data_IF_494792937657
#
_entry.id   IF_494792937657
#
_cell.length_a   1.000
_cell.length_b   1.000
_cell.length_c   1.000
_cell.angle_alpha   90.00
_cell.angle_beta   90.00
_cell.angle_gamma   90.00
#
_symmetry.space_group_name_H-M   'P 1'
#
loop_
_entity.id
_entity.type
_entity.pdbx_description
1 polymer ?
#
# COMPACT_ATOMS: atom_id res chain seq x y z
N UNK A 1 0.60 16.14 21.55
CA UNK A 1 -0.14 15.50 20.00
C UNK A 1 -0.58 14.17 20.51
N UNK A 2 -1.54 13.63 19.60
CA UNK A 2 -2.29 12.52 19.92
C UNK A 2 -1.75 11.33 19.07
N UNK A 3 -1.52 9.98 19.20
CA UNK A 3 -1.01 8.96 18.42
C UNK A 3 -1.72 8.45 17.34
N UNK A 4 -0.74 8.10 16.34
CA UNK A 4 -1.31 7.60 14.92
C UNK A 4 -1.42 5.93 15.06
N UNK A 5 -2.55 5.58 14.68
CA UNK A 5 -2.76 4.32 14.52
C UNK A 5 -2.33 4.04 13.18
N UNK A 6 -1.25 2.66 12.88
CA UNK A 6 -0.62 2.59 11.78
C UNK A 6 -1.13 1.36 11.71
N UNK A 7 -1.78 0.91 11.09
CA UNK A 7 -2.36 -0.99 10.81
C UNK A 7 -1.39 -1.19 9.54
N UNK A 8 -1.03 -2.62 9.93
CA UNK A 8 0.12 -3.23 8.38
C UNK A 8 0.98 -2.37 8.69
N UNK A 9 1.68 -2.04 10.11
CA UNK A 9 2.68 -1.45 10.82
C UNK A 9 4.29 -2.07 10.34
N UNK A 10 4.28 -3.62 9.98
CA UNK A 10 5.36 -4.79 9.70
C UNK A 10 5.14 -4.65 8.24
N UNK A 11 4.07 -4.18 7.73
CA UNK A 11 3.98 -4.46 5.94
C UNK A 11 5.22 -2.96 5.37
N UNK A 12 5.23 -3.50 3.85
CA UNK A 12 5.61 -2.53 3.00
C UNK A 12 5.76 -0.85 3.42
N UNK A 13 4.65 -0.21 2.93
CA UNK A 13 4.17 0.64 3.07
C UNK A 13 3.84 1.17 4.25
N UNK A 14 3.23 0.81 5.71
CA UNK A 14 2.99 0.85 6.63
C UNK A 14 4.46 1.09 7.96
N UNK A 15 5.50 0.28 7.62
CA UNK A 15 6.58 0.43 7.96
C UNK A 15 7.09 2.00 7.67
N UNK A 16 7.46 2.28 5.71
CA UNK A 16 7.84 3.40 5.81
C UNK A 16 7.27 4.47 6.42
N UNK A 17 5.91 4.51 6.45
CA UNK A 17 5.05 5.74 6.75
C UNK A 17 5.08 5.43 8.51
N UNK A 18 4.93 4.89 9.21
CA UNK A 18 5.68 4.76 11.06
C UNK A 18 6.82 5.49 10.89
N UNK A 19 8.16 4.73 9.88
CA UNK A 19 9.36 5.70 10.02
C UNK A 19 9.11 6.99 9.67
N UNK A 20 8.72 7.40 8.62
CA UNK A 20 7.94 8.97 8.63
C UNK A 20 7.60 10.31 9.46
N UNK A 21 6.36 9.69 10.28
CA UNK A 21 5.85 9.54 11.23
C UNK A 21 6.51 10.21 12.56
N UNK A 22 7.45 9.23 13.09
CA UNK A 22 8.56 8.96 13.83
C UNK A 22 9.60 10.28 13.72
N UNK A 23 9.94 10.39 12.38
CA UNK A 23 10.85 11.44 11.62
C UNK A 23 10.52 12.74 11.97
N UNK A 24 9.16 12.89 12.25
CA UNK A 24 8.31 13.77 11.92
C UNK A 24 8.22 14.54 14.05
N UNK A 25 8.56 13.22 14.95
CA UNK A 25 8.42 13.46 15.89
C UNK A 25 7.37 13.41 16.55
N UNK A 26 6.30 12.60 15.89
CA UNK A 26 4.92 11.90 16.09
C UNK A 26 5.07 10.43 17.03
N UNK A 27 3.97 9.71 17.80
CA UNK A 27 4.11 9.23 18.16
C UNK A 27 3.26 7.72 17.57
N UNK A 28 3.59 6.67 17.28
CA UNK A 28 2.93 5.33 16.45
C UNK A 28 2.62 4.70 17.50
N UNK A 29 1.47 4.25 16.90
CA UNK A 29 0.74 2.25 17.83
C UNK A 29 0.56 1.60 16.86
N UNK A 30 1.69 0.86 16.31
CA UNK A 30 1.63 -0.09 15.17
C UNK A 30 0.82 -1.18 15.15
N UNK A 31 -0.18 -1.81 14.16
CA UNK A 31 -0.54 -3.06 14.16
C UNK A 31 -0.21 -3.95 13.16
N UNK A 32 0.00 -5.20 13.09
CA UNK A 32 0.47 -6.34 12.25
C UNK A 32 0.29 -7.54 13.41
N UNK A 33 -0.68 -8.99 12.20
CA UNK A 33 -0.71 -9.90 12.90
C UNK A 33 0.67 -10.42 12.03
N UNK A 34 1.49 -10.35 11.52
CA UNK A 34 2.61 -10.57 11.11
C UNK A 34 2.55 -11.97 9.86
N UNK A 35 1.55 -12.08 9.41
CA UNK A 35 0.85 -13.00 8.47
C UNK A 35 2.11 -13.97 7.97
N UNK A 36 2.32 -14.98 7.33
CA UNK A 36 3.20 -15.79 6.73
C UNK A 36 2.90 -15.80 5.10
N UNK A 37 2.30 -14.75 4.32
CA UNK A 37 2.36 -14.50 3.03
C UNK A 37 3.66 -14.52 2.31
N UNK A 38 4.24 -13.93 3.01
CA UNK A 38 5.74 -14.09 2.65
C UNK A 38 7.02 -14.24 3.80
N UNK A 39 8.05 -14.57 3.85
CA UNK A 39 8.78 -14.74 4.46
C UNK A 39 8.44 -13.58 6.01
N UNK A 40 8.24 -13.60 6.90
CA UNK A 40 8.14 -13.29 8.45
C UNK A 40 9.35 -12.68 8.75
N UNK A 41 10.54 -12.97 8.48
CA UNK A 41 11.90 -12.37 8.48
C UNK A 41 11.89 -11.41 8.00
N UNK A 42 11.62 -10.81 7.20
CA UNK A 42 11.26 -9.38 6.55
C UNK A 42 10.18 -8.29 7.38
N UNK A 43 9.68 -8.59 7.48
CA UNK A 43 8.40 -8.09 8.81
C UNK A 43 9.00 -7.86 9.82
N UNK A 44 9.93 -8.66 10.54
CA UNK A 44 10.37 -8.74 11.92
C UNK A 44 11.46 -7.70 11.64
N UNK A 45 12.56 -7.79 10.78
CA UNK A 45 13.89 -6.63 10.31
C UNK A 45 12.85 -5.12 9.88
N UNK A 46 12.06 -4.60 9.37
CA UNK A 46 11.26 -3.69 9.16
C UNK A 46 10.73 -3.20 10.70
N UNK A 47 10.38 -4.41 11.68
CA UNK A 47 10.53 -3.35 13.17
C UNK A 47 11.25 -3.20 13.75
N UNK A 48 12.12 -4.23 13.96
CA UNK A 48 13.56 -3.93 14.63
C UNK A 48 13.68 -2.34 14.02
N UNK A 49 14.36 -2.34 12.85
CA UNK A 49 14.78 -0.99 12.34
C UNK A 49 13.77 0.31 12.65
N UNK A 50 12.68 -0.13 12.69
CA UNK A 50 11.28 1.06 13.14
C UNK A 50 11.89 1.11 15.07
N UNK A 51 11.66 0.18 15.86
CA UNK A 51 12.11 0.13 17.30
C UNK A 51 13.38 0.85 17.52
N UNK A 52 14.34 0.72 16.83
CA UNK A 52 15.78 1.12 16.72
C UNK A 52 16.10 2.56 16.31
N UNK A 53 15.13 3.10 15.79
CA UNK A 53 15.23 4.55 15.21
C UNK A 53 14.05 5.15 16.45
N UNK A 54 13.01 4.99 16.76
CA UNK A 54 12.68 5.74 17.64
C UNK A 54 12.85 6.13 19.13
N UNK A 55 12.07 7.07 19.44
CA UNK A 55 12.61 7.58 20.40
C UNK A 55 11.93 6.74 21.70
N UNK A 56 12.11 6.55 22.66
CA UNK A 56 11.76 5.75 24.21
C UNK A 56 10.24 6.03 24.10
N UNK A 57 9.27 5.15 24.00
CA UNK A 57 7.95 5.49 24.07
C UNK A 57 7.27 5.77 22.61
N UNK A 58 8.06 6.29 21.87
CA UNK A 58 7.20 7.04 20.52
C UNK A 58 6.45 5.97 19.59
N UNK A 59 6.95 4.94 19.64
CA UNK A 59 6.72 3.87 18.47
C UNK A 59 6.06 2.09 19.64
N UNK A 60 4.90 2.02 19.80
CA UNK A 60 4.38 0.76 20.23
C UNK A 60 3.71 -0.06 19.70
N UNK A 61 4.08 -1.54 19.17
CA UNK A 61 3.77 -2.66 18.60
C UNK A 61 3.03 -3.58 19.03
N UNK A 62 1.86 -3.98 18.83
CA UNK A 62 0.67 -5.30 18.52
C UNK A 62 0.72 -5.63 17.74
N UNK A 63 1.12 -7.18 18.01
CA UNK A 63 0.67 -8.48 16.73
C UNK A 63 -0.50 -8.84 17.46
N UNK A 64 -1.38 -8.27 16.27
CA UNK A 64 -3.24 -8.07 16.23
C UNK A 64 -3.53 -8.46 14.69
N UNK A 65 -4.16 -9.31 14.77
CA UNK A 65 -5.11 -9.95 13.45
C UNK A 65 -6.85 -8.86 13.72
N UNK A 66 -6.85 -8.09 12.02
CA UNK A 66 -7.57 -6.82 11.92
C UNK A 66 -8.78 -7.64 12.16
N UNK A 67 -9.04 -8.79 11.88
CA UNK A 67 -10.22 -9.82 11.90
C UNK A 67 -10.61 -10.18 13.28
N UNK A 68 -9.56 -9.72 14.30
CA UNK A 68 -10.09 -10.19 15.61
C UNK A 68 -10.70 -9.04 15.88
N UNK A 69 -11.73 -9.21 15.68
CA UNK A 69 -12.47 -7.82 16.22
C UNK A 69 -12.72 -7.24 17.78
N UNK A 70 -12.74 -8.20 18.53
CA UNK A 70 -12.73 -7.84 20.11
C UNK A 70 -11.36 -7.12 20.21
N UNK A 71 -10.35 -8.36 19.87
CA UNK A 71 -9.31 -7.47 20.08
C UNK A 71 -8.94 -6.07 19.74
N UNK A 72 -8.94 -5.55 17.87
CA UNK A 72 -8.95 -4.35 17.51
C UNK A 72 -9.91 -3.31 18.95
N UNK A 73 -11.31 -3.62 18.57
CA UNK A 73 -12.20 -2.81 19.17
C UNK A 73 -11.30 -2.62 20.71
N UNK A 74 -10.79 -3.70 21.98
CA UNK A 74 -10.19 -3.43 22.63
C UNK A 74 -8.92 -2.35 22.96
N UNK A 75 -8.03 -2.67 22.17
CA UNK A 75 -7.04 -1.69 21.80
C UNK A 75 -7.18 -0.19 21.72
N UNK A 76 -8.33 -0.26 20.76
CA UNK A 76 -8.22 1.50 20.74
C UNK A 76 -9.48 1.92 21.56
N UNK A 77 -9.97 1.13 22.61
CA UNK A 77 -10.75 1.62 23.75
C UNK A 77 -9.76 1.77 24.63
N UNK A 78 -8.36 1.10 24.92
CA UNK A 78 -7.15 0.86 25.70
C UNK A 78 -6.39 2.61 25.50
N UNK A 79 -6.67 2.65 24.48
CA UNK A 79 -5.83 4.07 23.67
C UNK A 79 -6.72 5.08 23.50
N UNK A 80 -6.95 5.84 24.16
CA UNK A 80 -7.54 6.95 23.77
C UNK A 80 -6.50 8.41 23.54
N UNK A 81 -5.43 7.76 23.68
CA UNK A 81 -4.68 9.06 23.22
C UNK A 81 -4.15 8.92 21.34
N UNK A 82 -5.03 7.55 20.60
CA UNK A 82 -4.90 7.57 19.51
C UNK A 82 -6.07 8.86 18.58
N UNK A 83 -5.40 9.65 18.04
CA UNK A 83 -6.26 10.89 17.38
C UNK A 83 -6.43 10.90 15.56
N UNK A 84 -5.53 9.73 14.90
CA UNK A 84 -5.67 9.84 14.03
C UNK A 84 -5.17 8.25 13.07
N UNK A 85 -5.80 7.73 12.40
CA UNK A 85 -5.38 6.62 12.12
C UNK A 85 -4.93 6.48 10.13
N UNK A 86 -3.81 5.79 10.08
CA UNK A 86 -3.38 5.29 8.77
C UNK A 86 -3.92 3.64 8.89
N UNK A 87 -5.00 3.03 7.83
CA UNK A 87 -5.18 1.79 7.94
C UNK A 87 -4.57 1.11 6.47
N UNK A 88 -3.54 0.41 6.74
CA UNK A 88 -2.97 -0.14 5.54
C UNK A 88 -2.95 -1.66 5.53
N UNK A 89 -3.35 -1.97 6.76
CA UNK A 89 -3.36 -3.65 6.97
C UNK A 89 -4.54 -4.28 5.79
N UNK A 90 -4.05 -5.29 5.52
CA UNK A 90 -4.47 -6.10 4.41
C UNK A 90 -4.15 -7.35 3.85
N UNK A 91 -5.00 -7.90 3.43
CA UNK A 91 -4.29 -9.14 2.68
C UNK A 91 -3.96 -8.58 1.47
N UNK A 92 -3.02 -8.29 0.63
CA UNK A 92 -2.76 -7.74 -0.94
C UNK A 92 -2.01 -9.11 -1.73
N UNK A 93 -2.27 -8.61 -2.77
CA UNK A 93 -2.01 -9.42 -4.07
C UNK A 93 -2.85 -10.10 -4.58
N UNK A 94 -2.90 -9.87 -6.06
CA UNK A 94 -4.12 -10.24 -7.42
C UNK A 94 -3.95 -11.66 -6.58
N UNK A 95 -2.70 -12.56 -7.56
CA UNK A 95 -3.04 -13.54 -7.65
C UNK A 95 -3.51 -14.37 -6.80
N UNK A 96 -2.77 -14.17 -5.50
CA UNK A 96 -2.72 -14.62 -3.96
C UNK A 96 -4.53 -15.17 -3.70
N UNK A 97 -5.42 -13.98 -4.69
CA UNK A 97 -6.83 -14.37 -4.00
C UNK A 97 -7.49 -14.86 -4.97
N UNK A 98 -7.27 -15.87 -5.91
CA UNK A 98 -7.81 -17.13 -6.77
C UNK A 98 -7.30 -18.13 -5.77
N UNK A 99 -5.80 -18.23 -4.42
CA UNK A 99 -5.72 -19.25 -3.74
C UNK A 99 -6.29 -19.55 -2.20
N UNK A 100 -6.36 -18.40 -2.24
CA UNK A 100 -7.13 -18.43 -0.32
C UNK A 100 -7.71 -16.85 -0.28
N UNK A 101 -9.09 -17.34 -0.93
CA UNK A 101 -10.25 -16.48 -1.19
C UNK A 101 -10.60 -15.76 0.35
N UNK A 102 -10.72 -16.61 1.40
CA UNK A 102 -10.82 -16.15 2.49
C UNK A 102 -10.30 -15.30 3.47
N UNK A 103 -8.60 -15.43 3.28
CA UNK A 103 -7.96 -14.72 3.84
C UNK A 103 -8.32 -13.13 3.12
N UNK A 104 -8.49 -12.94 1.94
CA UNK A 104 -8.94 -11.76 1.71
C UNK A 104 -10.04 -11.05 1.85
N UNK A 105 -11.08 -11.94 2.43
CA UNK A 105 -12.56 -11.22 3.23
C UNK A 105 -12.19 -11.23 4.16
N UNK A 106 -11.43 -12.14 5.33
CA UNK A 106 -11.24 -11.79 6.67
C UNK A 106 -10.38 -10.86 6.93
N UNK A 107 -9.04 -10.33 6.30
CA UNK A 107 -8.62 -9.31 6.45
C UNK A 107 -8.87 -7.43 5.93
N UNK A 108 -9.72 -8.07 5.14
CA UNK A 108 -9.93 -6.79 3.75
C UNK A 108 -11.45 -6.61 4.03
N UNK A 109 -12.37 -7.26 4.59
CA UNK A 109 -13.66 -7.14 4.61
C UNK A 109 -13.91 -6.80 6.11
N UNK A 110 -13.72 -7.68 6.92
CA UNK A 110 -14.34 -8.09 8.46
C UNK A 110 -13.06 -7.23 9.31
N UNK A 111 -11.96 -7.58 8.74
CA UNK A 111 -10.86 -6.63 9.09
C UNK A 111 -10.82 -4.98 9.09
N UNK A 112 -11.33 -4.69 7.86
CA UNK A 112 -11.54 -3.14 7.80
C UNK A 112 -12.83 -2.52 8.13
N UNK A 113 -13.75 -3.35 8.61
CA UNK A 113 -14.89 -3.09 9.44
C UNK A 113 -14.35 -2.70 11.02
N UNK A 114 -14.04 -3.36 11.37
CA UNK A 114 -13.20 -3.82 12.65
C UNK A 114 -12.69 -2.47 12.97
N UNK A 115 -11.84 -1.77 11.96
CA UNK A 115 -11.17 -0.03 12.33
C UNK A 115 -12.25 0.59 12.02
N UNK A 116 -13.19 0.65 11.28
CA UNK A 116 -14.49 1.40 11.30
C UNK A 116 -15.45 1.50 12.42
N UNK A 117 -15.24 0.14 13.08
CA UNK A 117 -16.12 0.13 14.37
C UNK A 117 -15.28 0.84 15.53
N UNK A 118 -14.16 0.93 15.35
CA UNK A 118 -13.10 1.52 16.74
C UNK A 118 -12.96 2.67 16.76
N UNK A 119 -12.90 3.15 14.99
CA UNK A 119 -13.04 4.82 15.07
C UNK A 119 -14.62 5.43 15.26
N UNK A 120 -15.81 4.76 14.78
CA UNK A 120 -16.70 5.17 15.30
C UNK A 120 -17.18 5.09 16.90
N UNK A 121 -16.63 4.07 17.27
CA UNK A 121 -16.68 3.99 18.63
C UNK A 121 -16.05 5.09 19.74
N UNK A 122 -15.08 5.65 19.34
CA UNK A 122 -13.84 6.56 19.27
C UNK A 122 -14.91 8.15 19.76
N UNK A 123 -16.04 8.26 19.15
CA UNK A 123 -16.77 9.37 19.44
C UNK A 123 -16.63 10.44 19.29
N UNK A 124 -15.82 10.42 18.13
CA UNK A 124 -14.95 12.13 17.09
C UNK A 124 -13.69 11.84 17.81
N UNK A 125 -12.96 11.28 18.78
CA UNK A 125 -12.02 11.89 19.42
C UNK A 125 -10.90 11.34 17.91
N UNK A 126 -11.39 10.21 17.16
CA UNK A 126 -10.43 9.89 16.19
C UNK A 126 -11.18 11.18 15.28
N UNK A 127 -10.21 12.05 14.80
CA UNK A 127 -10.58 12.80 13.85
C UNK A 127 -10.65 12.52 12.38
N UNK A 128 -9.61 11.90 12.06
CA UNK A 128 -9.69 11.19 10.28
C UNK A 128 -9.18 10.06 10.29
N UNK A 129 -9.61 9.24 9.01
CA UNK A 129 -8.74 7.84 9.03
C UNK A 129 -8.46 8.24 7.64
N UNK A 130 -7.13 7.49 7.22
CA UNK A 130 -6.42 7.48 5.79
C UNK A 130 -6.38 6.38 5.80
N UNK A 131 -7.40 5.43 4.57
CA UNK A 131 -7.39 3.95 4.44
C UNK A 131 -6.82 3.68 2.79
N UNK A 132 -5.88 3.02 2.74
CA UNK A 132 -5.72 1.66 1.58
C UNK A 132 -6.54 1.41 0.81
N UNK A 133 -6.96 2.06 -0.19
CA UNK A 133 -7.40 0.94 -1.59
C UNK A 133 -6.63 0.76 -2.77
N UNK A 134 -7.08 0.70 -3.98
CA UNK A 134 -6.17 0.09 -5.03
C UNK A 134 -7.01 0.07 -6.38
N UNK A 135 -5.94 0.47 -7.44
CA UNK A 135 -6.52 0.88 -8.76
C UNK A 135 -6.69 -0.20 -9.29
N UNK A 136 -6.50 -1.72 -9.12
CA UNK A 136 -7.30 -3.05 -9.07
C UNK A 136 -9.04 -2.70 -9.34
N UNK A 137 -9.10 -1.80 -8.70
CA UNK A 137 -11.36 -1.42 -8.64
C UNK A 137 -11.75 -0.81 -9.82
N UNK A 138 -10.88 -0.21 -10.55
CA UNK A 138 -10.89 -0.03 -11.83
C UNK A 138 -11.25 -1.17 -13.11
N UNK A 139 -10.81 -1.87 -12.36
CA UNK A 139 -10.79 -3.14 -14.09
C UNK A 139 -10.29 -2.80 -14.43
N UNK A 140 -10.08 -3.61 -15.76
CA UNK A 140 -9.37 -3.35 -17.21
C UNK A 140 -9.81 -2.03 -17.97
N UNK A 141 -8.82 -1.69 -18.89
CA UNK A 141 -8.90 -0.06 -19.42
C UNK A 141 -8.47 -0.52 -21.10
N UNK A 142 -9.16 -0.41 -22.18
CA UNK A 142 -8.25 -0.77 -23.58
C UNK A 142 -7.99 0.66 -24.12
N UNK A 143 -8.36 2.47 -23.69
CA UNK A 143 -8.44 3.20 -24.21
C UNK A 143 -7.04 4.03 -24.21
N UNK A 144 -6.46 3.33 -23.25
CA UNK A 144 -4.40 4.42 -23.12
C UNK A 144 -4.73 5.53 -22.48
N UNK A 145 -6.03 5.58 -22.06
CA UNK A 145 -5.91 6.93 -21.06
C UNK A 145 -5.72 6.63 -19.65
N UNK A 146 -5.15 7.86 -18.57
CA UNK A 146 -5.05 7.65 -17.03
C UNK A 146 -6.48 6.96 -16.61
N UNK A 147 -6.38 6.20 -15.25
CA UNK A 147 -7.42 6.47 -14.20
C UNK A 147 -8.19 7.86 -13.70
N UNK A 148 -9.25 7.90 -13.89
CA UNK A 148 -9.84 9.04 -13.10
C UNK A 148 -10.44 8.59 -11.60
N UNK A 149 -10.34 9.15 -10.11
CA UNK A 149 -11.09 9.03 -9.29
C UNK A 149 -12.99 8.71 -9.59
N UNK A 150 -13.47 9.55 -11.14
CA UNK A 150 -14.39 9.82 -11.34
C UNK A 150 -14.99 8.70 -12.29
N UNK A 151 -14.07 7.82 -12.48
CA UNK A 151 -13.84 6.73 -13.13
C UNK A 151 -14.95 5.44 -12.54
N UNK A 152 -15.89 4.91 -13.46
CA UNK A 152 -16.63 3.67 -12.67
C UNK A 152 -15.98 2.64 -11.99
N UNK A 153 -15.94 2.07 -10.87
CA UNK A 153 -15.13 1.57 -10.19
C UNK A 153 -16.25 -0.03 -10.37
N UNK A 154 -16.88 -0.24 -11.26
CA UNK A 154 -18.19 -1.53 -11.53
C UNK A 154 -17.80 -2.95 -11.95
N UNK A 155 -16.29 -3.21 -12.12
CA UNK A 155 -16.30 -4.24 -12.60
C UNK A 155 -14.56 -4.70 -12.33
N UNK A 156 -14.51 -5.14 -10.84
CA UNK A 156 -13.05 -5.66 -10.50
C UNK A 156 -13.17 -7.02 -10.94
N UNK A 157 -11.71 -7.18 -11.41
CA UNK A 157 -11.02 -7.81 -12.32
C UNK A 157 -10.62 -9.19 -11.54
N UNK A 158 -10.47 -9.24 -9.91
CA UNK A 158 -10.47 -9.98 -8.75
C UNK A 158 -11.02 -10.01 -7.69
N UNK A 159 -10.93 -11.39 -7.16
CA UNK A 159 -11.41 -11.28 -5.38
C UNK A 159 -10.70 -9.72 -4.32
N UNK A 160 -9.31 -9.71 -4.93
CA UNK A 160 -8.75 -8.66 -4.22
C UNK A 160 -9.31 -7.32 -5.12
N UNK A 161 -9.35 -7.23 -5.08
CA UNK A 161 -10.47 -5.64 -6.22
C UNK A 161 -11.54 -5.60 -5.26
N UNK A 162 -12.14 -6.44 -5.89
CA UNK A 162 -14.12 -6.60 -5.23
C UNK A 162 -13.88 -6.55 -3.69
N UNK A 163 -12.54 -6.86 -2.73
CA UNK A 163 -12.93 -6.81 -1.19
C UNK A 163 -12.50 -5.24 -0.92
N UNK A 164 -11.10 -4.65 -1.88
CA UNK A 164 -10.89 -3.35 -1.48
C UNK A 164 -11.85 -2.35 -1.93
N UNK A 165 -13.14 -2.68 -3.23
CA UNK A 165 -13.51 -1.47 -3.01
C UNK A 165 -15.06 -1.84 -2.64
N UNK A 166 -15.01 -3.20 -1.94
CA UNK A 166 -16.08 -3.20 -0.59
C UNK A 166 -15.92 -2.22 0.29
N UNK A 167 -14.50 -2.44 0.96
CA UNK A 167 -14.06 -1.27 1.84
C UNK A 167 -14.56 -0.14 1.49
N UNK A 168 -13.98 0.44 0.44
CA UNK A 168 -14.14 1.88 -0.14
C UNK A 168 -16.55 2.25 0.24
N UNK A 169 -16.66 1.36 -0.27
CA UNK A 169 -18.49 1.41 -0.03
C UNK A 169 -18.52 1.28 1.41
N UNK A 170 -18.18 0.45 2.34
CA UNK A 170 -18.67 0.77 3.87
C UNK A 170 -17.91 2.00 4.03
N UNK A 171 -16.73 2.41 4.02
CA UNK A 171 -16.06 3.49 4.24
C UNK A 171 -17.38 5.23 4.27
N UNK A 172 -17.95 4.78 2.80
CA UNK A 172 -18.59 5.67 2.35
C UNK A 172 -20.03 5.80 3.05
N UNK A 173 -20.38 5.21 3.79
CA UNK A 173 -21.41 4.05 4.02
C UNK A 173 -21.00 4.42 5.53
N UNK A 174 -20.42 4.52 6.38
CA UNK A 174 -20.04 4.41 7.65
C UNK A 174 -19.60 6.32 7.46
N UNK A 175 -19.26 7.38 6.54
CA UNK A 175 -19.22 8.39 6.81
C UNK A 175 -20.53 9.02 6.46
N UNK A 176 -21.46 8.36 5.97
CA UNK A 176 -22.99 9.37 5.77
C UNK A 176 -23.48 8.97 7.26
N UNK A 177 -22.93 7.94 7.71
CA UNK A 177 -24.27 7.53 8.87
C UNK A 177 -23.76 8.02 9.92
N UNK A 178 -22.56 8.04 10.17
CA UNK A 178 -21.63 8.50 11.50
C UNK A 178 -21.03 9.96 11.66
N UNK A 179 -21.10 10.25 10.26
CA UNK A 179 -20.10 11.62 9.66
C UNK A 179 -18.75 11.38 10.46
N UNK A 180 -18.29 9.86 9.78
CA UNK A 180 -16.54 10.03 10.29
C UNK A 180 -15.96 10.65 8.94
N UNK A 181 -15.16 11.10 8.89
CA UNK A 181 -13.92 11.84 7.97
C UNK A 181 -13.08 11.15 7.68
N UNK A 182 -13.62 10.54 6.09
CA UNK A 182 -12.02 9.30 5.76
C UNK A 182 -12.53 9.85 4.40
N UNK A 183 -10.44 9.20 4.25
CA UNK A 183 -9.46 9.69 2.68
C UNK A 183 -9.31 8.37 2.28
N UNK A 184 -10.23 7.69 1.39
CA UNK A 184 -9.45 6.47 0.31
C UNK A 184 -8.11 6.67 -0.28
N UNK A 185 -6.94 5.89 -0.09
CA UNK A 185 -6.46 6.10 -1.23
C UNK A 185 -5.72 4.87 -2.40
N UNK A 186 -6.37 5.27 -4.05
CA UNK A 186 -6.00 4.15 -4.79
C UNK A 186 -4.71 3.54 -5.09
N UNK A 187 -3.88 3.08 -4.53
CA UNK A 187 -2.55 3.03 -4.92
C UNK A 187 -2.30 1.97 -6.22
N UNK A 188 -1.47 2.61 -7.02
CA UNK A 188 -0.74 2.04 -7.89
C UNK A 188 0.37 1.38 -7.54
N UNK A 189 1.26 0.93 -8.96
CA UNK A 189 2.32 0.03 -8.28
C UNK A 189 3.38 0.68 -7.55
N UNK A 190 3.21 -0.21 -6.49
CA UNK A 190 4.54 0.95 -5.17
C UNK A 190 5.74 -0.25 -5.55
N UNK A 191 6.39 0.57 -5.39
CA UNK A 191 8.11 -0.20 -5.34
C UNK A 191 9.20 0.57 -4.82
N UNK A 192 10.01 -0.23 -4.04
CA UNK A 192 10.89 0.29 -3.28
C UNK A 192 12.26 -0.43 -2.60
N UNK A 193 12.82 0.25 -1.44
CA UNK A 193 13.46 -0.81 -0.60
C UNK A 193 12.45 -0.99 0.22
N UNK A 194 13.23 -2.48 0.92
CA UNK A 194 11.56 -2.98 2.06
C UNK A 194 10.78 -3.41 1.22
N UNK A 195 10.21 -3.67 -0.03
CA UNK A 195 9.53 -4.09 -0.95
C UNK A 195 8.96 -5.46 -0.37
N UNK A 196 8.02 -5.75 -1.31
CA UNK A 196 7.04 -6.55 -0.97
C UNK A 196 7.84 -7.91 -2.37
N UNK A 197 8.12 -9.17 -1.59
CA UNK A 197 8.53 -9.93 -2.19
C UNK A 197 8.27 -11.03 -3.55
N UNK A 198 6.63 -10.77 -3.75
CA UNK A 198 6.34 -11.34 -5.10
C UNK A 198 5.92 -10.32 -6.09
N UNK A 199 6.63 -8.88 -5.57
CA UNK A 199 6.69 -8.19 -6.51
C UNK A 199 7.66 -8.31 -7.99
N UNK A 200 7.33 -8.09 -9.18
CA UNK A 200 7.93 -8.10 -10.31
C UNK A 200 9.46 -7.50 -9.94
N UNK A 201 9.54 -6.57 -9.67
CA UNK A 201 11.10 -6.07 -9.39
C UNK A 201 11.99 -6.34 -8.68
N UNK A 202 11.39 -7.10 -7.46
CA UNK A 202 12.24 -7.91 -6.56
C UNK A 202 12.24 -9.53 -7.13
N UNK A 203 11.25 -10.05 -7.75
CA UNK A 203 11.21 -11.24 -8.29
C UNK A 203 12.57 -11.28 -9.42
N UNK A 204 12.77 -10.43 -9.80
CA UNK A 204 13.83 -10.56 -11.18
C UNK A 204 15.21 -9.65 -10.62
N UNK A 205 15.09 -8.76 -9.74
CA UNK A 205 16.23 -8.67 -8.66
C UNK A 205 16.97 -10.32 -8.87
N UNK A 206 16.14 -11.46 -7.64
CA UNK A 206 16.11 -12.68 -7.14
C UNK A 206 16.98 -12.98 -8.15
N UNK A 207 16.15 -13.68 -8.88
CA UNK A 207 16.38 -14.29 -10.28
C UNK A 207 17.53 -13.71 -11.00
N UNK A 208 18.06 -12.72 -11.45
CA UNK A 208 19.11 -12.40 -11.78
C UNK A 208 20.49 -12.11 -11.03
N UNK A 209 20.46 -12.48 -9.73
CA UNK A 209 21.45 -12.38 -8.54
C UNK A 209 21.84 -13.40 -8.45
N UNK A 210 20.65 -14.62 -8.98
CA UNK A 210 20.98 -16.04 -8.52
C UNK A 210 21.49 -16.43 -10.11
N UNK A 211 21.22 -16.20 -11.33
CA UNK A 211 21.64 -16.21 -12.62
C UNK A 211 20.84 -17.08 -13.13
N UNK A 212 19.81 -17.15 -12.97
CA UNK A 212 18.13 -17.91 -13.24
C UNK A 212 17.38 -16.85 -14.03
N UNK A 213 16.57 -17.45 -15.20
CA UNK A 213 16.08 -16.24 -16.43
C UNK A 213 14.94 -15.96 -15.35
N UNK A 214 14.68 -14.48 -16.06
CA UNK A 214 13.37 -13.85 -15.41
C UNK A 214 11.95 -13.95 -16.12
N UNK A 215 10.95 -14.24 -15.58
CA UNK A 215 9.38 -14.69 -16.58
C UNK A 215 9.00 -13.30 -16.90
N UNK A 216 9.18 -13.17 -18.46
CA UNK A 216 8.23 -12.07 -18.55
C UNK A 216 6.79 -11.89 -19.35
N UNK A 217 5.76 -12.08 -18.94
CA UNK A 217 4.07 -12.17 -19.13
C UNK A 217 4.15 -11.45 -19.93
N UNK A 218 3.10 -11.42 -21.27
CA UNK A 218 2.27 -11.35 -22.16
C UNK A 218 3.64 -10.09 -23.20
N UNK A 219 4.30 -11.04 -22.98
CA UNK A 219 6.27 -10.84 -24.15
C UNK A 219 7.10 -9.91 -23.12
N UNK A 220 6.85 -9.35 -22.48
CA UNK A 220 7.12 -8.02 -21.89
C UNK A 220 6.45 -6.80 -22.03
N UNK A 221 5.43 -7.20 -22.95
CA UNK A 221 4.47 -5.91 -23.23
C UNK A 221 3.11 -5.69 -22.63
N UNK A 222 3.76 -4.88 -21.31
CA UNK A 222 3.18 -4.96 -20.30
C UNK A 222 3.70 -2.88 -19.62
N UNK A 223 2.25 -1.66 -19.38
CA UNK A 223 2.45 -0.67 -19.14
C UNK A 223 2.16 -0.86 -17.42
N UNK A 224 3.15 -0.01 -16.84
CA UNK A 224 2.53 -0.04 -15.23
C UNK A 224 2.95 1.39 -14.96
N UNK A 225 2.79 1.79 -14.08
CA UNK A 225 2.71 3.36 -13.12
C UNK A 225 3.64 2.84 -12.22
N UNK A 226 4.61 2.50 -11.83
CA UNK A 226 5.33 2.25 -10.85
C UNK A 226 6.03 3.46 -9.76
N UNK A 227 5.44 3.54 -9.13
CA UNK A 227 5.37 4.52 -8.07
C UNK A 227 6.46 4.62 -6.55
N UNK A 228 7.72 5.49 -6.61
CA UNK A 228 8.46 4.93 -5.47
C UNK A 228 8.10 4.96 -4.41
N UNK A 229 8.63 4.53 -3.19
CA UNK A 229 8.03 4.07 -1.71
C UNK A 229 7.63 5.71 -1.23
N UNK A 230 8.86 5.89 -1.55
CA UNK A 230 9.21 7.65 -0.04
C UNK A 230 8.09 8.85 -1.12
N UNK A 231 7.87 8.73 -2.54
CA UNK A 231 6.56 9.92 -3.13
C UNK A 231 5.48 9.31 -2.46
N UNK A 232 4.56 7.78 -2.69
CA UNK A 232 3.68 7.29 -1.44
C UNK A 232 3.20 8.06 -0.06
N UNK A 233 4.75 7.71 0.52
CA UNK A 233 4.57 7.95 2.31
C UNK A 233 4.43 9.13 2.45
N UNK A 234 5.21 10.30 1.44
CA UNK A 234 4.48 11.30 1.41
C UNK A 234 3.30 12.19 0.82
N UNK A 235 2.45 11.25 0.34
CA UNK A 235 0.92 11.36 -0.33
C UNK A 235 0.22 10.90 0.71
N UNK A 236 0.49 9.90 1.29
CA UNK A 236 -0.01 9.15 2.51
C UNK A 236 -0.14 10.44 3.45
N UNK A 237 0.64 11.18 3.69
CA UNK A 237 0.73 12.10 5.12
C UNK A 237 0.51 13.48 4.64
N UNK A 238 0.49 13.66 3.50
CA UNK A 238 -0.29 15.15 2.62
C UNK A 238 -1.35 14.44 3.04
N UNK A 239 -2.27 13.61 3.09
CA UNK A 239 -3.51 13.64 2.51
C UNK A 239 -3.97 13.38 4.64
N UNK A 240 -3.25 12.26 5.04
CA UNK A 240 -3.32 12.55 6.91
C UNK A 240 -3.37 13.70 7.48
N UNK A 241 -2.43 14.98 7.07
CA UNK A 241 -2.70 16.37 7.63
C UNK A 241 -4.13 17.22 6.90
N UNK A 242 -4.53 16.79 5.81
CA UNK A 242 -5.19 17.22 5.69
C UNK A 242 -7.00 16.44 5.68
N UNK A 243 -7.41 16.57 6.82
CA UNK A 243 -8.59 15.74 7.35
C UNK A 243 -9.26 16.46 6.58
N UNK A 244 -10.89 15.90 5.97
CA UNK A 244 -11.78 16.50 5.51
C UNK A 244 -12.81 17.29 6.30
N UNK A 245 -14.01 17.58 5.94
CA UNK A 245 -15.12 18.38 7.07
C UNK A 245 -15.80 16.63 7.91
N UNK A 246 -16.18 16.94 8.64
CA UNK A 246 -17.08 15.91 9.66
C UNK A 246 -18.00 15.29 8.37
N UNK A 247 -18.69 14.41 8.05
CA UNK A 247 -19.20 14.00 6.99
C UNK A 247 -18.83 13.56 5.75
N UNK A 248 -17.50 13.81 5.62
CA UNK A 248 -17.05 13.42 3.86
C UNK A 248 -16.38 12.32 3.64
N UNK A 249 -16.41 11.88 2.98
CA UNK A 249 -15.41 10.76 2.23
C UNK A 249 -14.98 11.10 0.64
N UNK A 250 -13.89 11.10 0.80
CA UNK A 250 -13.07 10.97 -0.65
C UNK A 250 -12.18 9.80 -0.88
N UNK A 251 -11.80 9.57 -2.35
CA UNK A 251 -11.10 8.90 -2.74
C UNK A 251 -10.41 9.46 -3.77
N UNK A 252 -8.59 9.14 -3.42
CA UNK A 252 -7.59 9.55 -4.60
C UNK A 252 -7.31 8.72 -4.73
N UNK A 253 -6.57 8.66 -6.40
CA UNK A 253 -5.57 8.27 -6.66
C UNK A 253 -4.40 8.38 -6.55
N UNK A 254 -3.17 7.23 -6.15
CA UNK A 254 -1.48 8.02 -5.94
C UNK A 254 -1.00 6.77 -6.26
N UNK A 255 -0.58 7.86 -7.57
CA UNK A 255 0.59 7.09 -8.37
C UNK A 255 1.55 7.75 -8.92
N UNK A 256 2.43 7.36 -10.02
CA UNK A 256 3.24 8.37 -10.65
C UNK A 256 3.07 9.49 -11.89
N UNK A 257 1.84 8.78 -12.27
CA UNK A 257 1.01 9.42 -13.37
C UNK A 257 1.90 9.18 -14.76
N UNK A 258 3.16 8.92 -14.54
CA UNK A 258 4.00 8.25 -16.19
C UNK A 258 4.24 6.46 -15.82
N UNK A 259 3.65 6.37 -17.09
CA UNK A 259 3.29 4.50 -17.24
C UNK A 259 4.54 4.05 -18.20
N UNK A 260 5.64 3.12 -17.49
CA UNK A 260 6.77 2.63 -18.35
C UNK A 260 6.82 1.24 -18.35
N UNK A 261 7.04 1.04 -19.75
CA UNK A 261 7.54 -0.15 -19.94
C UNK A 261 8.14 -1.07 -19.00
N UNK A 262 7.45 -2.60 -19.01
CA UNK A 262 8.06 -3.56 -17.99
C UNK A 262 9.25 -3.60 -18.52
N UNK A 263 9.50 -3.81 -20.06
CA UNK A 263 10.96 -4.23 -20.10
C UNK A 263 12.26 -3.16 -19.78
N UNK A 264 11.69 -1.47 -19.76
CA UNK A 264 12.38 -0.41 -19.15
C UNK A 264 12.98 -0.72 -17.65
N UNK A 265 11.95 -1.24 -17.25
CA UNK A 265 12.46 -1.89 -15.34
C UNK A 265 13.29 -2.86 -15.61
N UNK A 266 13.21 -3.75 -16.21
CA UNK A 266 14.34 -4.70 -16.58
C UNK A 266 15.79 -4.32 -16.91
N UNK A 267 16.18 -2.97 -18.17
CA UNK A 267 16.94 -2.71 -18.02
C UNK A 267 17.41 -1.56 -17.23
N UNK A 268 17.06 -1.32 -16.25
CA UNK A 268 17.34 0.05 -15.49
C UNK A 268 17.84 -1.15 -14.14
N UNK A 269 16.93 -2.28 -13.93
CA UNK A 269 17.54 -3.53 -12.88
C UNK A 269 18.92 -3.92 -13.41
N UNK A 270 19.31 -4.25 -14.71
CA UNK A 270 20.09 -4.53 -15.59
C UNK A 270 21.57 -3.64 -14.99
N UNK A 271 21.25 -2.55 -15.49
CA UNK A 271 21.97 -1.30 -15.16
C UNK A 271 22.43 -1.30 -13.58
N UNK A 272 21.51 -1.13 -12.88
CA UNK A 272 21.82 -0.71 -11.66
C UNK A 272 22.73 -2.26 -10.43
N UNK A 273 22.17 -3.45 -11.38
CA UNK A 273 22.90 -4.54 -10.89
C UNK A 273 24.26 -5.06 -11.34
N UNK A 274 24.71 -4.56 -12.49
CA UNK A 274 25.46 -4.98 -13.43
C UNK A 274 25.97 -6.35 -13.94
N UNK A 275 24.55 -6.71 -13.89
CA UNK A 275 24.06 -7.90 -14.62
C UNK A 275 22.90 -8.33 -15.63
N UNK A 276 23.01 -8.55 -16.95
CA UNK A 276 22.20 -9.04 -17.91
C UNK A 276 21.17 -10.26 -17.42
N UNK A 277 20.03 -9.85 -17.45
CA UNK A 277 19.20 -10.74 -17.38
C UNK A 277 18.77 -11.78 -18.71
N UNK A 278 18.48 -13.11 -18.08
CA UNK A 278 18.17 -14.22 -18.99
C UNK A 278 16.48 -14.27 -18.97
N UNK A 279 16.23 -13.84 -20.20
CA UNK A 279 14.57 -13.69 -20.51
C UNK A 279 13.80 -15.17 -20.91
N UNK A 280 12.53 -15.18 -20.45
CA UNK A 280 11.64 -16.05 -20.51
C UNK A 280 10.47 -15.86 -21.04
N UNK A 281 10.22 -14.99 -22.40
CA UNK A 281 8.72 -14.79 -22.71
C UNK A 281 7.76 -15.71 -22.38
N UNK A 282 6.81 -15.74 -22.38
CA UNK A 282 5.75 -16.09 -21.67
C UNK A 282 4.25 -15.42 -21.88
N UNK A 283 3.16 -16.04 -22.28
CA UNK A 283 1.64 -15.64 -22.78
C UNK A 283 1.26 -14.46 -21.65
N UNK A 284 -0.17 -13.77 -22.01
CA UNK A 284 -0.41 -13.39 -20.91
C UNK A 284 -1.47 -14.38 -19.68
N UNK A 285 -1.66 -13.43 -18.26
CA UNK A 285 -2.12 -14.62 -17.23
C UNK A 285 -3.10 -13.82 -17.08
N UNK A 286 -4.48 -15.07 -17.07
CA UNK A 286 -5.59 -14.40 -16.12
C UNK A 286 -5.59 -13.27 -15.11
N UNK A 287 -6.49 -12.61 -15.22
CA UNK A 287 -6.61 -10.94 -14.44
C UNK A 287 -5.25 -10.25 -14.90
N UNK A 288 -4.03 -10.11 -15.42
CA UNK A 288 -3.51 -9.30 -15.53
C UNK A 288 -4.26 -8.31 -16.86
N UNK A 289 -3.89 -7.18 -16.39
CA UNK A 289 -4.55 -6.05 -17.66
C UNK A 289 -3.12 -5.29 -18.02
N UNK A 290 -3.13 -5.41 -19.43
CA UNK A 290 -2.00 -5.03 -20.32
C UNK A 290 -1.66 -3.26 -19.70
N UNK A 291 -2.24 -2.51 -19.47
CA UNK A 291 -1.66 -1.43 -18.78
C UNK A 291 -2.27 -0.41 -17.70
N UNK A 292 -2.05 0.11 -16.93
CA UNK A 292 -2.76 1.06 -15.60
C UNK A 292 -1.42 2.11 -15.38
N UNK A 293 -2.57 3.27 -15.55
CA UNK A 293 -2.10 4.41 -14.73
C UNK A 293 -2.68 5.62 -13.95
N UNK A 294 -1.99 6.49 -12.87
CA UNK A 294 -2.97 7.16 -12.82
C UNK A 294 -3.02 9.07 -12.67
N UNK A 295 -3.91 9.64 -13.44
CA UNK A 295 -4.58 10.91 -13.26
C UNK A 295 -4.11 11.36 -11.53
N UNK A 296 -3.31 11.70 -11.08
CA UNK A 296 -3.05 12.57 -9.91
C UNK A 296 -2.93 13.97 -9.91
N UNK A 297 -3.84 14.39 -10.79
CA UNK A 297 -4.52 15.77 -10.57
C UNK A 297 -5.32 16.57 -9.07
N UNK A 298 -6.00 15.18 -8.59
CA UNK A 298 -6.98 15.73 -7.65
C UNK A 298 -5.81 15.77 -6.08
N UNK A 299 -4.98 14.90 -6.29
CA UNK A 299 -4.05 14.74 -5.23
C UNK A 299 -3.29 16.23 -5.21
N UNK A 300 -2.73 16.49 -6.65
CA UNK A 300 -1.99 17.96 -6.66
C UNK A 300 -2.84 19.05 -6.37
N UNK A 301 -3.97 19.15 -6.48
CA UNK A 301 -5.07 20.39 -6.35
C UNK A 301 -5.28 20.24 -5.11
N UNK A 302 -5.67 19.20 -4.35
CA UNK A 302 -6.08 18.91 -2.76
C UNK A 302 -4.63 18.80 -2.16
N UNK A 303 -3.89 18.48 -2.27
CA UNK A 303 -3.16 18.82 -1.22
C UNK A 303 -1.47 19.18 -1.83
N UNK A 304 -1.76 19.81 -2.55
CA UNK A 304 0.13 20.50 -3.28
C UNK A 304 0.96 19.00 -2.97
N UNK A 305 0.54 17.88 -3.58
CA UNK A 305 1.47 16.28 -3.76
C UNK A 305 1.29 16.39 -5.48
N UNK A 306 2.90 15.93 -5.85
CA UNK A 306 3.24 14.94 -7.10
C UNK A 306 4.12 14.16 -6.58
N UNK A 307 3.85 13.02 -7.43
CA UNK A 307 5.69 12.14 -7.36
C UNK A 307 6.64 12.76 -7.62
N UNK A 308 7.54 12.63 -7.37
CA UNK A 308 9.41 13.28 -7.98
C UNK A 308 10.00 11.94 -8.27
N UNK A 309 10.03 10.93 -7.82
CA UNK A 309 11.11 9.98 -8.15
C UNK A 309 10.64 8.74 -9.59
N UNK A 310 11.59 9.28 -10.61
CA UNK A 310 11.90 8.86 -11.73
C UNK A 310 12.15 7.42 -11.41
N UNK A 311 11.76 6.04 -12.03
CA UNK A 311 11.84 4.36 -12.00
C UNK A 311 13.36 3.96 -11.87
N UNK A 312 14.48 4.67 -12.55
CA UNK A 312 15.91 4.56 -12.66
C UNK A 312 16.38 5.10 -11.47
N UNK A 313 16.10 6.20 -10.88
CA UNK A 313 16.58 6.30 -9.59
C UNK A 313 16.03 5.62 -8.42
N UNK A 314 14.57 5.35 -8.51
CA UNK A 314 14.15 4.24 -7.60
C UNK A 314 14.47 3.38 -7.52
N UNK A 315 14.65 2.04 -8.24
CA UNK A 315 15.53 0.98 -8.75
C UNK A 315 17.29 1.20 -8.49
N UNK A 316 17.94 1.99 -8.51
CA UNK A 316 18.72 2.24 -7.92
C UNK A 316 18.71 2.25 -6.50
N UNK A 317 18.36 3.18 -5.81
CA UNK A 317 18.27 2.97 -4.19
C UNK A 317 17.52 1.94 -3.73
N UNK A 318 16.68 1.23 -4.72
CA UNK A 318 16.70 -0.53 -4.28
C UNK A 318 17.24 -1.33 -4.12
N UNK A 319 18.10 -1.19 -5.26
CA UNK A 319 19.38 -2.57 -5.36
C UNK A 319 20.38 -1.95 -4.14
N UNK A 320 20.62 -0.73 -4.14
CA UNK A 320 21.27 -0.63 -2.90
C UNK A 320 20.77 -0.94 -1.74
N UNK A 321 19.87 -0.90 -1.10
CA UNK A 321 19.09 -1.34 0.09
C UNK A 321 19.38 -2.80 -0.09
N UNK A 322 19.15 -3.91 -1.07
CA UNK A 322 19.18 -5.07 -1.70
C UNK A 322 20.26 -5.40 -0.91
N UNK A 323 21.51 -4.79 -1.61
CA UNK A 323 23.18 -5.52 -1.27
C UNK A 323 23.53 -4.96 0.50
N UNK A 324 22.83 -4.27 1.32
CA UNK A 324 22.56 -4.10 2.30
C UNK A 324 22.44 -4.66 3.24
N UNK A 325 21.18 -5.34 2.60
CA UNK A 325 20.34 -6.31 3.53
C UNK A 325 20.10 -8.20 3.07
N UNK A 326 20.75 -8.26 1.92
CA UNK A 326 21.28 -9.49 1.58
C UNK A 326 22.60 -9.57 1.25
N UNK A 327 23.38 -9.01 1.17
CA UNK A 327 24.76 -8.87 1.02
C UNK A 327 25.94 -8.82 2.05
#
# INVERSE_FOLDING_TARGET
MGRVLVTGAAGFIGAHVSQALLARGEEVVGLDNLNPYYDPALKEARLQALTGQAAPGAFEFHRLDLADTEGVLGLMAARPDIDRVVHLGAQAGVRWSLEAPFAYTSANVTGHLSILEGVRRSEGRIGHTVYASTSSVYGSRQDGQPFRETDRAERPASLYAATKLAGEMMSKSYTDLYGLPQTGLRFFTVYGPWGRPDMAYWLFTDAMLKGQPIKLFNEGRMMRDFTYVDDIVTGILAALDHAPAAGTHRTYNIGNSRPEQLLDMVAFLEEALGVKAERVLLPMQPGDVPGTFADVSAMKRDFGWEPVTDLRTGLGRFVAWWRRYFG
#
